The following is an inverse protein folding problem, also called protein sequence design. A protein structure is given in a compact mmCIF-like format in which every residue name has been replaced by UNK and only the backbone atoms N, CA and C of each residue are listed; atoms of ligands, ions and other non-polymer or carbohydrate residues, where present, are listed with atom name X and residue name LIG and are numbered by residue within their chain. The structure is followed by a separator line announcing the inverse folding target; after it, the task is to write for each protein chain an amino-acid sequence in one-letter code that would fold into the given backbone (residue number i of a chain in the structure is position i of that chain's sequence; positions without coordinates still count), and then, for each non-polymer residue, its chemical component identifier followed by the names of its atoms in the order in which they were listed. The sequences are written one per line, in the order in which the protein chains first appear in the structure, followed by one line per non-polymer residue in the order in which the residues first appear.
data_IF_710227107022
#
_entry.id   IF_710227107022
#
_cell.length_a   1.000
_cell.length_b   1.000
_cell.length_c   1.000
_cell.angle_alpha   90.00
_cell.angle_beta   90.00
_cell.angle_gamma   90.00
#
_symmetry.space_group_name_H-M   'P 1'
#
loop_
_entity.id
_entity.type
_entity.pdbx_description
1 polymer ?
#
# COMPACT_ATOMS: atom_id res chain seq x y z
N UNK A 1 17.90 5.82 -2.66
CA UNK A 1 17.81 5.69 -4.24
C UNK A 1 17.83 7.00 -4.78
N UNK A 2 18.50 7.36 -6.26
CA UNK A 2 18.59 8.54 -6.63
C UNK A 2 17.31 8.65 -7.79
N UNK A 3 16.81 10.15 -7.85
CA UNK A 3 14.91 10.20 -8.57
C UNK A 3 15.38 9.92 -9.80
N UNK A 4 16.30 10.17 -10.97
CA UNK A 4 16.27 9.68 -11.53
C UNK A 4 16.62 7.96 -12.45
N UNK A 5 16.63 7.48 -11.10
CA UNK A 5 17.35 5.72 -11.46
C UNK A 5 15.44 5.48 -10.74
N UNK A 6 14.52 6.19 -10.65
CA UNK A 6 13.11 5.85 -10.05
C UNK A 6 12.50 4.88 -10.98
N UNK A 7 11.97 3.97 -11.12
CA UNK A 7 11.00 3.33 -12.51
C UNK A 7 9.46 3.98 -11.78
N UNK A 8 9.29 4.88 -13.27
CA UNK A 8 8.15 4.98 -12.92
C UNK A 8 6.34 4.83 -14.05
N UNK A 9 5.52 5.05 -13.74
CA UNK A 9 4.79 3.97 -14.92
C UNK A 9 4.70 4.83 -16.36
N UNK A 10 4.54 4.56 -17.47
CA UNK A 10 4.66 4.82 -18.34
C UNK A 10 2.89 5.77 -18.53
N UNK A 11 1.99 5.12 -18.15
CA UNK A 11 0.73 5.89 -18.30
C UNK A 11 0.78 7.33 -17.61
N UNK A 12 0.96 7.30 -16.62
CA UNK A 12 0.89 8.57 -15.01
C UNK A 12 1.79 9.29 -14.88
N UNK A 13 3.36 8.58 -15.67
CA UNK A 13 4.35 9.55 -14.99
C UNK A 13 4.88 8.77 -12.89
N UNK A 14 3.74 8.37 -12.97
CA UNK A 14 3.54 8.18 -11.17
C UNK A 14 4.82 7.26 -10.98
N UNK A 15 5.51 7.73 -9.52
CA UNK A 15 6.68 7.34 -8.76
C UNK A 15 6.67 6.03 -8.51
N UNK A 16 5.26 5.93 -7.92
CA UNK A 16 4.34 4.89 -7.37
C UNK A 16 5.62 2.86 -7.99
N UNK A 17 5.66 3.34 -8.97
CA UNK A 17 6.05 2.00 -9.50
C UNK A 17 7.32 1.83 -8.55
N UNK A 18 8.26 2.69 -8.89
CA UNK A 18 9.93 2.93 -8.29
C UNK A 18 9.38 2.53 -6.88
N UNK A 19 8.25 3.17 -6.17
CA UNK A 19 8.38 2.49 -4.51
C UNK A 19 8.02 1.56 -3.97
N UNK A 20 6.98 1.06 -5.07
CA UNK A 20 6.61 -0.70 -5.04
C UNK A 20 7.50 -1.81 -4.93
N UNK A 21 8.81 -1.31 -5.75
CA UNK A 21 9.51 -2.14 -6.25
C UNK A 21 10.84 -2.55 -5.16
N UNK A 22 11.35 -1.04 -4.61
CA UNK A 22 12.11 -0.59 -3.35
C UNK A 22 11.25 -0.84 -2.43
N UNK A 23 10.20 -0.99 -1.71
CA UNK A 23 9.64 -2.17 -1.26
C UNK A 23 9.87 -3.25 -0.92
N UNK A 24 9.94 -4.20 -1.85
CA UNK A 24 10.41 -5.18 -2.13
C UNK A 24 11.85 -5.40 -1.62
N UNK A 25 12.28 -5.04 -2.16
CA UNK A 25 13.95 -4.74 -2.01
C UNK A 25 14.44 -4.82 -0.17
N UNK A 26 13.77 -3.61 0.23
CA UNK A 26 13.72 -3.21 1.40
C UNK A 26 13.46 -4.52 2.20
N UNK A 27 12.42 -5.60 2.13
CA UNK A 27 12.11 -6.42 2.55
C UNK A 27 13.28 -7.94 2.29
N UNK A 28 13.56 -7.68 0.93
CA UNK A 28 14.87 -8.78 1.19
C UNK A 28 16.28 -8.53 1.75
N UNK A 29 16.32 -7.12 1.42
CA UNK A 29 17.59 -6.63 2.27
C UNK A 29 17.18 -6.89 3.99
N UNK A 30 16.22 -7.09 4.43
CA UNK A 30 15.80 -7.27 6.13
C UNK A 30 16.12 -6.03 6.60
N UNK A 31 15.55 -5.00 6.08
CA UNK A 31 15.69 -3.61 6.35
C UNK A 31 14.80 -3.34 7.57
N UNK A 32 13.57 -4.27 7.84
CA UNK A 32 12.69 -4.23 8.58
C UNK A 32 10.86 -3.94 8.09
N UNK A 33 10.17 -2.69 8.47
CA UNK A 33 8.89 -2.78 8.11
C UNK A 33 9.15 -1.43 7.29
N UNK A 34 8.18 -1.91 5.99
CA UNK A 34 7.53 -0.89 4.93
C UNK A 34 6.57 -0.15 5.67
N UNK A 35 6.27 1.05 5.73
CA UNK A 35 5.19 1.89 5.55
C UNK A 35 5.07 3.46 4.96
N UNK A 36 3.99 3.65 4.66
CA UNK A 36 4.15 4.61 3.74
C UNK A 36 4.09 5.55 4.38
N UNK A 37 4.53 6.92 4.22
CA UNK A 37 4.33 8.05 5.04
C UNK A 37 2.95 9.21 5.14
N UNK A 38 1.91 8.32 4.82
CA UNK A 38 0.89 9.20 4.88
C UNK A 38 0.21 8.59 6.00
N UNK A 39 1.19 7.97 7.54
CA UNK A 39 0.43 7.12 8.59
C UNK A 39 0.38 8.21 9.50
N UNK A 40 -0.63 7.96 10.07
CA UNK A 40 -0.67 8.94 11.43
C UNK A 40 -0.74 7.67 12.77
N UNK A 41 0.38 7.69 12.94
CA UNK A 41 0.78 6.97 14.55
C UNK A 41 0.51 6.60 15.67
N UNK A 42 -0.92 6.10 16.31
CA UNK A 42 -1.34 6.22 17.82
C UNK A 42 -0.17 5.53 18.17
N UNK A 43 -0.17 4.46 18.69
CA UNK A 43 0.67 3.10 18.78
C UNK A 43 2.02 2.46 17.95
N UNK A 44 2.56 2.05 18.98
CA UNK A 44 4.18 1.24 18.04
C UNK A 44 3.62 -0.09 17.32
N UNK A 45 4.09 -0.01 16.68
CA UNK A 45 3.84 -1.38 15.29
C UNK A 45 5.10 -2.47 16.21
N UNK A 46 4.69 -2.68 17.43
CA UNK A 46 5.38 -4.20 17.69
C UNK A 46 4.02 -5.29 17.73
N UNK A 47 3.98 -5.98 16.76
CA UNK A 47 3.74 -7.67 16.90
C UNK A 47 4.11 -8.37 17.12
N UNK A 48 4.17 -10.03 18.02
CA UNK A 48 4.66 -10.80 18.40
C UNK A 48 4.31 -12.03 16.72
N UNK A 49 4.68 -11.39 15.80
CA UNK A 49 3.77 -12.02 14.37
C UNK A 49 5.11 -12.33 13.71
N UNK A 50 5.45 -12.77 12.87
CA UNK A 50 6.24 -12.92 11.78
C UNK A 50 6.37 -12.50 10.57
N UNK A 51 4.70 -11.66 10.45
CA UNK A 51 4.38 -11.12 9.67
C UNK A 51 3.58 -9.61 9.48
N UNK A 52 3.58 -8.49 9.28
CA UNK A 52 3.09 -7.61 9.63
C UNK A 52 2.34 -6.72 8.11
N UNK A 53 1.34 -7.54 7.98
CA UNK A 53 0.22 -6.43 6.66
C UNK A 53 -0.92 -7.03 7.27
N UNK A 54 -1.63 -5.64 6.54
CA UNK A 54 -3.54 -5.30 6.72
C UNK A 54 -4.21 -5.76 5.84
N UNK A 55 -5.79 -6.31 5.98
CA UNK A 55 -6.75 -6.35 5.17
C UNK A 55 -6.93 -4.78 4.63
N UNK A 56 -7.09 -4.18 3.79
CA UNK A 56 -8.02 -3.03 3.16
C UNK A 56 -9.40 -3.29 3.38
N UNK A 57 -10.06 -4.46 2.53
CA UNK A 57 -11.17 -4.69 2.53
C UNK A 57 -11.14 -6.54 2.63
N UNK A 58 -12.29 -6.70 2.44
CA UNK A 58 -12.41 -8.38 2.57
C UNK A 58 -11.60 -8.86 1.29
N UNK A 59 -11.05 -9.70 1.44
CA UNK A 59 -9.58 -10.74 0.72
C UNK A 59 -8.80 -9.74 -0.16
N UNK A 60 -8.16 -8.09 0.22
CA UNK A 60 -7.37 -7.43 -0.58
C UNK A 60 -6.51 -6.80 0.33
N UNK A 61 -5.47 -7.38 0.14
CA UNK A 61 -4.00 -7.21 0.98
C UNK A 61 -3.64 -5.18 0.65
N UNK A 62 -3.50 -4.59 1.51
CA UNK A 62 -2.94 -3.27 1.28
C UNK A 62 -1.38 -3.11 1.52
N UNK A 63 -0.86 -2.70 1.17
CA UNK A 63 0.22 -2.58 0.64
C UNK A 63 1.24 -1.68 1.25
N UNK A 64 0.43 -0.66 2.05
CA UNK A 64 1.41 0.22 2.32
C UNK A 64 1.80 0.40 4.05
N UNK A 65 1.53 -1.06 4.39
CA UNK A 65 2.31 -1.68 5.88
C UNK A 65 2.71 -3.09 5.47
N UNK A 66 3.59 -2.75 5.36
CA UNK A 66 4.54 -4.62 4.93
C UNK A 66 5.61 -5.12 5.74
N UNK A 67 5.51 -5.65 6.16
CA UNK A 67 6.75 -6.58 7.25
C UNK A 67 6.51 -8.49 6.15
N UNK A 68 7.82 -8.80 6.31
CA UNK A 68 7.93 -10.20 5.59
C UNK A 68 9.27 -10.98 6.50
N UNK A 69 9.51 -11.73 7.03
CA UNK A 69 10.98 -12.33 7.12
C UNK A 69 11.96 -12.59 6.19
N UNK A 70 13.78 -11.99 6.61
CA UNK A 70 14.04 -11.89 5.00
C UNK A 70 14.33 -13.37 4.68
N UNK A 71 14.66 -13.66 3.31
CA UNK A 71 14.68 -14.78 3.28
C UNK A 71 13.35 -16.09 2.81
N UNK A 72 11.88 -15.86 3.27
CA UNK A 72 10.78 -15.86 3.29
C UNK A 72 10.43 -15.87 2.09
N UNK A 73 9.51 -17.10 2.13
CA UNK A 73 9.20 -17.90 0.43
C UNK A 73 8.08 -16.68 -0.14
N UNK A 74 7.55 -15.53 0.90
CA UNK A 74 6.76 -14.54 0.29
C UNK A 74 7.60 -13.45 -0.41
N UNK A 75 9.03 -13.54 0.42
CA UNK A 75 9.75 -12.31 -0.22
C UNK A 75 10.41 -12.77 -1.48
N UNK A 76 10.77 -14.16 -1.37
CA UNK A 76 11.17 -14.95 -2.50
C UNK A 76 10.10 -14.26 -4.17
N UNK A 77 8.62 -14.78 -3.98
CA UNK A 77 7.69 -14.21 -4.79
C UNK A 77 7.35 -13.29 -5.25
N UNK A 78 7.84 -12.20 -4.33
CA UNK A 78 8.03 -10.71 -4.46
C UNK A 78 8.43 -9.98 -4.76
N UNK A 79 9.83 -10.56 -5.14
CA UNK A 79 11.14 -10.54 -6.18
C UNK A 79 10.94 -11.30 -7.57
N UNK A 80 10.46 -12.03 -7.42
CA UNK A 80 10.50 -13.05 -9.14
C UNK A 80 9.22 -13.02 -9.85
N UNK A 81 7.86 -12.32 -9.39
CA UNK A 81 6.92 -12.27 -10.08
C UNK A 81 6.70 -11.25 -10.82
N UNK A 82 7.42 -9.77 -10.49
CA UNK A 82 7.65 -8.67 -11.21
C UNK A 82 8.47 -8.72 -12.36
N UNK A 83 8.22 -9.04 -13.63
CA UNK A 83 8.70 -9.34 -14.90
C UNK A 83 8.50 -9.17 -15.67
N UNK A 84 9.28 -8.48 -16.79
CA UNK A 84 8.93 -7.67 -18.26
C UNK A 84 8.42 -8.75 -18.90
N UNK A 85 7.18 -8.54 -19.96
CA UNK A 85 6.75 -9.55 -20.60
C UNK A 85 6.21 -11.08 -20.35
N UNK A 86 5.67 -10.39 -19.07
CA UNK A 86 4.83 -11.83 -18.17
C UNK A 86 3.34 -10.78 -17.91
N UNK A 87 2.72 -12.01 -17.72
CA UNK A 87 1.18 -11.60 -17.53
C UNK A 87 1.24 -11.95 -15.91
N UNK A 88 0.90 -10.61 -15.07
CA UNK A 88 0.34 -11.19 -13.91
C UNK A 88 -0.96 -11.91 -13.35
N UNK A 89 -0.51 -12.99 -12.52
CA UNK A 89 -1.02 -14.17 -12.13
C UNK A 89 -2.54 -14.00 -11.52
N UNK A 90 -2.82 -12.45 -11.10
CA UNK A 90 -3.94 -12.10 -10.23
C UNK A 90 -5.03 -11.40 -11.37
N UNK A 91 -4.26 -11.26 -12.49
CA UNK A 91 -5.31 -10.48 -13.57
C UNK A 91 -6.32 -11.58 -14.30
N UNK A 92 -7.82 -10.93 -14.22
CA UNK A 92 -9.00 -11.57 -14.75
C UNK A 92 -8.82 -11.84 -16.44
N UNK A 93 -9.30 -12.35 -17.20
CA UNK A 93 -9.59 -12.38 -18.27
C UNK A 93 -9.04 -11.38 -19.09
N UNK A 94 -10.18 -10.27 -18.75
CA UNK A 94 -10.54 -9.18 -19.73
C UNK A 94 -8.84 -8.57 -19.93
N UNK A 95 -8.49 -8.16 -18.36
CA UNK A 95 -7.11 -7.60 -18.27
C UNK A 95 -5.99 -8.74 -19.11
N UNK A 96 -6.40 -9.83 -19.12
CA UNK A 96 -5.32 -10.82 -19.69
C UNK A 96 -5.38 -10.60 -21.28
N UNK A 97 -5.98 -10.69 -21.77
CA UNK A 97 -6.42 -10.71 -23.23
C UNK A 97 -5.68 -9.45 -23.63
N UNK A 98 -6.25 -7.75 -22.90
CA UNK A 98 -5.91 -6.32 -23.14
C UNK A 98 -3.78 -7.08 -23.42
N UNK A 99 -3.62 -7.77 -22.26
CA UNK A 99 -2.34 -7.58 -21.94
C UNK A 99 -1.42 -8.06 -23.40
N UNK A 100 -2.13 -9.74 -23.99
CA UNK A 100 -1.60 -10.25 -24.85
C UNK A 100 -2.03 -9.46 -26.40
N UNK A 101 -2.82 -9.01 -26.22
CA UNK A 101 -3.12 -7.80 -27.66
C UNK A 101 -2.09 -6.60 -27.70
N UNK A 102 -1.88 -6.19 -27.04
CA UNK A 102 -1.05 -4.86 -26.46
C UNK A 102 0.46 -5.12 -26.58
N UNK A 103 0.92 -6.73 -25.87
CA UNK A 103 2.02 -7.04 -26.54
C UNK A 103 2.12 -7.42 -27.81
N UNK A 104 1.34 -8.11 -28.80
CA UNK A 104 1.21 -8.13 -30.22
C UNK A 104 1.92 -7.28 -31.30
N UNK A 105 0.38 -6.12 -30.43
CA UNK A 105 0.79 -4.60 -31.40
C UNK A 105 2.25 -3.66 -31.13
N UNK A 106 2.45 -3.91 -29.90
CA UNK A 106 3.77 -3.09 -29.44
C UNK A 106 4.68 -3.67 -29.21
N UNK A 107 4.80 -5.42 -29.19
CA UNK A 107 6.13 -5.95 -29.03
C UNK A 107 6.31 -6.10 -27.53
N UNK A 108 7.66 -6.18 -26.74
CA UNK A 108 7.80 -6.62 -25.15
C UNK A 108 7.50 -5.27 -24.73
N UNK A 109 6.97 -6.19 -23.44
CA UNK A 109 6.23 -4.97 -22.50
C UNK A 109 7.30 -4.83 -21.29
N UNK A 110 7.73 -3.92 -21.38
CA UNK A 110 8.41 -3.63 -19.61
C UNK A 110 7.41 -3.56 -18.39
N UNK A 111 8.53 -3.17 -17.22
CA UNK A 111 7.53 -3.27 -16.02
C UNK A 111 6.86 -1.75 -15.91
N UNK A 112 7.01 -0.40 -16.72
CA UNK A 112 6.65 0.46 -17.20
C UNK A 112 5.55 0.74 -17.77
N UNK A 113 5.11 -0.30 -18.30
CA UNK A 113 3.99 -0.27 -19.74
C UNK A 113 2.70 -0.83 -18.67
N UNK A 114 3.06 -1.90 -17.66
CA UNK A 114 2.02 -2.26 -17.12
C UNK A 114 1.23 -1.11 -16.07
N UNK A 115 -0.14 -1.25 -16.39
CA UNK A 115 -1.41 -0.28 -15.53
C UNK A 115 -0.71 -0.20 -14.63
N UNK A 116 -1.13 1.37 -13.73
CA UNK A 116 -0.94 1.68 -12.59
C UNK A 116 -1.60 0.67 -11.45
N UNK A 117 -0.41 0.66 -10.23
CA UNK A 117 -1.00 -0.38 -8.92
C UNK A 117 -0.45 -2.04 -9.89
N UNK A 118 -0.10 -2.29 -10.99
CA UNK A 118 0.03 -3.44 -11.12
C UNK A 118 0.81 -4.39 -10.06
N UNK A 119 1.60 -3.86 -9.28
CA UNK A 119 3.01 -4.32 -8.56
C UNK A 119 2.93 -3.40 -7.38
N UNK A 120 1.61 -3.23 -7.12
CA UNK A 120 1.18 -2.92 -5.28
C UNK A 120 0.43 -3.95 -4.78
N UNK A 121 -0.82 -3.74 -4.40
CA UNK A 121 -1.90 -4.26 -3.82
C UNK A 121 -2.06 -5.83 -4.00
N UNK A 122 -2.25 -5.91 -5.76
CA UNK A 122 -2.55 -6.80 -6.20
C UNK A 122 -1.17 -8.02 -6.41
N UNK A 123 -0.03 -7.42 -6.29
CA UNK A 123 0.75 -8.42 -6.47
C UNK A 123 0.87 -9.41 -4.71
N UNK A 124 0.60 -8.24 -3.73
CA UNK A 124 1.00 -8.19 -2.31
C UNK A 124 -0.13 -9.33 -1.91
N UNK A 125 -1.36 -9.18 -2.29
CA UNK A 125 -2.27 -10.25 -2.38
C UNK A 125 -1.91 -11.57 -2.61
N UNK A 126 -1.97 -11.39 -3.92
CA UNK A 126 -1.98 -12.55 -4.94
C UNK A 126 -0.73 -13.70 -3.90
N UNK A 127 0.48 -13.06 -3.46
CA UNK A 127 1.89 -14.02 -2.56
C UNK A 127 1.19 -14.00 -1.43
N UNK A 128 0.56 -13.39 -0.53
CA UNK A 128 0.08 -13.92 0.70
C UNK A 128 -0.85 -14.88 0.70
N UNK A 129 -2.16 -15.09 -0.28
CA UNK A 129 -3.12 -16.18 -0.94
C UNK A 129 -1.84 -17.30 -1.25
N UNK A 130 -1.48 -17.19 -2.18
CA UNK A 130 -0.11 -18.18 -2.61
C UNK A 130 0.63 -18.86 -1.93
N UNK A 131 1.06 -18.14 -0.53
CA UNK A 131 1.55 -18.74 0.36
C UNK A 131 0.60 -19.04 1.61
N UNK A 132 -0.58 -18.78 1.52
CA UNK A 132 -1.64 -19.67 2.56
C UNK A 132 -1.11 -18.64 4.06
N UNK A 133 -0.55 -16.99 3.94
CA UNK A 133 -0.30 -16.62 4.74
C UNK A 133 -1.66 -15.61 5.45
N UNK A 134 -2.67 -15.61 4.30
CA UNK A 134 -3.86 -14.90 4.83
C UNK A 134 -4.25 -14.64 6.23
N UNK A 135 -3.81 -15.66 7.51
CA UNK A 135 -4.27 -15.73 9.25
C UNK A 135 -3.12 -14.44 9.74
N UNK A 136 -2.09 -14.14 9.09
CA UNK A 136 -1.17 -13.12 9.92
C UNK A 136 -1.54 -11.51 9.71
N UNK A 137 -2.64 -11.99 8.56
CA UNK A 137 -3.38 -10.40 8.02
C UNK A 137 -4.41 -9.45 9.54
N UNK A 138 -3.18 -8.72 9.68
CA UNK A 138 -4.26 -7.70 10.76
C UNK A 138 -5.77 -6.81 9.90
N UNK A 139 -6.45 -7.06 11.00
CA UNK A 139 -8.15 -6.74 10.42
C UNK A 139 -7.80 -5.41 10.28
N UNK A 140 -8.80 -4.79 9.05
CA UNK A 140 -8.88 -3.28 8.78
C UNK A 140 -8.53 -2.36 10.07
N UNK A 141 -9.68 -2.79 11.39
CA UNK A 141 -9.09 -1.77 12.45
C UNK A 141 -7.89 -0.88 12.92
N UNK A 142 -6.93 -2.42 12.25
CA UNK A 142 -5.80 -1.87 13.06
C UNK A 142 -4.47 -0.81 12.16
N UNK A 143 -4.84 -0.89 10.91
CA UNK A 143 -4.10 -0.23 10.07
C UNK A 143 -5.25 1.38 9.24
N UNK A 144 -6.40 0.61 9.34
CA UNK A 144 -7.32 1.28 8.19
C UNK A 144 -8.71 1.10 8.56
N UNK A 145 -8.41 1.84 9.79
CA UNK A 145 -10.10 2.20 10.51
C UNK A 145 -10.71 3.09 9.79
N UNK A 146 -10.30 4.05 8.80
CA UNK A 146 -10.92 4.90 7.91
C UNK A 146 -10.69 4.48 6.44
N UNK A 147 -11.39 3.78 6.08
CA UNK A 147 -11.73 4.01 4.63
C UNK A 147 -11.32 4.90 3.28
N UNK A 148 -11.11 4.20 2.44
CA UNK A 148 -10.25 5.08 1.19
C UNK A 148 -11.25 5.86 0.67
N UNK A 149 -12.41 5.66 0.71
CA UNK A 149 -13.68 6.34 0.30
C UNK A 149 -13.90 7.62 1.73
N UNK A 150 -13.99 7.09 2.59
CA UNK A 150 -13.89 8.13 3.62
C UNK A 150 -12.78 9.49 4.23
N UNK A 151 -11.83 9.17 3.74
CA UNK A 151 -10.48 9.58 4.16
C UNK A 151 -10.74 11.18 4.28
N UNK A 152 -11.76 11.82 3.32
CA UNK A 152 -12.03 13.24 3.73
C UNK A 152 -12.37 13.77 5.14
N UNK A 153 -12.79 12.75 5.51
CA UNK A 153 -13.57 12.61 7.24
C UNK A 153 -12.77 13.45 8.14
N UNK A 154 -11.02 13.08 7.55
CA UNK A 154 -10.04 13.18 8.51
C UNK A 154 -10.27 15.07 8.80
N UNK A 155 -10.50 15.49 7.82
CA UNK A 155 -10.61 17.21 8.10
C UNK A 155 -12.30 17.42 8.50
N UNK A 156 -13.10 16.76 9.16
CA UNK A 156 -13.98 16.25 9.62
C UNK A 156 -14.18 16.39 10.83
N UNK A 157 -15.54 16.50 11.85
CA UNK A 157 -14.98 16.53 13.39
C UNK A 157 -14.40 15.18 13.67
N UNK A 158 -13.95 15.41 14.59
CA UNK A 158 -12.70 14.44 15.60
C UNK A 158 -13.38 13.38 15.81
N UNK A 159 -14.74 13.45 16.50
CA UNK A 159 -15.71 12.49 16.89
C UNK A 159 -15.85 11.12 15.75
N UNK A 160 -16.18 11.62 14.54
CA UNK A 160 -16.48 10.70 13.56
C UNK A 160 -15.06 9.69 13.41
N UNK A 161 -14.04 10.00 13.64
CA UNK A 161 -12.94 9.52 13.31
C UNK A 161 -12.68 8.41 14.61
N UNK A 162 -13.01 9.57 15.54
CA UNK A 162 -12.59 8.47 16.89
C UNK A 162 -13.71 6.69 17.35
N UNK A 163 -14.80 7.60 16.70
CA UNK A 163 -15.86 6.38 17.07
C UNK A 163 -15.56 5.00 16.07
N UNK A 164 -14.19 5.16 15.37
CA UNK A 164 -13.87 4.09 14.23
C UNK A 164 -12.60 3.64 15.00
N UNK A 165 -12.12 4.26 15.81
CA UNK A 165 -10.37 3.59 16.63
C UNK A 165 -11.23 2.40 17.40
N UNK A 166 -10.37 1.72 17.83
CA UNK A 166 -10.61 0.67 18.47
C UNK A 166 -9.21 0.35 19.45
N UNK A 167 -9.24 -0.15 20.60
CA UNK A 167 -8.09 -0.50 21.55
C UNK A 167 -6.89 -1.36 20.57
N UNK A 168 -7.51 -1.75 19.32
CA UNK A 168 -6.37 -2.80 18.46
C UNK A 168 -5.54 -1.64 17.62
N UNK A 169 -6.44 -0.48 17.25
CA UNK A 169 -5.61 0.80 16.20
C UNK A 169 -4.77 1.03 17.04
N UNK A 170 -3.45 0.66 15.59
CA UNK A 170 -1.62 0.95 15.53
C UNK A 170 -1.81 2.40 14.79
N UNK A 171 -2.25 2.43 14.03
CA UNK A 171 -2.07 3.70 12.88
C UNK A 171 -3.57 4.03 11.76
N UNK A 172 -3.85 4.91 11.46
CA UNK A 172 -4.64 5.76 10.63
C UNK A 172 -3.71 6.02 9.42
N UNK A 173 -4.26 5.39 8.69
CA UNK A 173 -3.80 5.65 7.08
C UNK A 173 -4.41 6.80 6.07
N UNK A 174 -3.77 8.04 5.95
CA UNK A 174 -4.55 9.34 5.13
C UNK A 174 -4.93 8.86 3.84
N UNK A 175 -4.55 8.52 3.64
CA UNK A 175 -4.61 8.33 1.78
C UNK A 175 -4.76 9.49 1.14
N UNK A 176 -3.50 9.89 1.33
CA UNK A 176 -3.06 11.19 0.40
C UNK A 176 -3.29 11.70 -0.62
N UNK A 177 -3.63 11.00 -1.71
CA UNK A 177 -4.29 10.63 -3.02
C UNK A 177 -5.84 11.41 -2.45
N UNK A 178 -6.48 11.12 -1.84
CA UNK A 178 -8.24 11.49 -1.67
C UNK A 178 -7.92 13.02 -0.55
N UNK A 179 -6.73 13.31 -0.33
CA UNK A 179 -6.56 14.67 0.30
C UNK A 179 -6.31 15.68 -0.52
N UNK A 180 -6.37 15.91 -1.92
CA UNK A 180 -6.31 16.63 -2.92
C UNK A 180 -7.07 18.24 -2.49
N UNK A 181 -6.74 19.22 -2.54
CA UNK A 181 -7.57 20.41 -2.31
C UNK A 181 -7.68 20.44 -0.91
N UNK A 182 -7.52 19.86 0.34
CA UNK A 182 -7.26 19.66 1.43
C UNK A 182 -6.08 19.94 2.33
N UNK A 183 -5.09 19.03 1.38
CA UNK A 183 -3.97 18.62 2.61
C UNK A 183 -2.63 19.61 2.30
N UNK A 184 -3.07 20.67 1.64
CA UNK A 184 -2.16 21.80 1.32
C UNK A 184 -2.60 23.06 2.01
N UNK A 185 -4.07 22.86 3.15
CA UNK A 185 -4.60 24.10 3.76
C UNK A 185 -4.51 23.54 5.17
N UNK A 186 -4.14 24.75 6.05
CA UNK A 186 -4.41 24.91 7.38
C UNK A 186 -5.29 23.54 7.93
N UNK A 187 -5.23 22.47 8.63
CA UNK A 187 -6.16 22.05 9.20
C UNK A 187 -7.76 22.57 9.64
N UNK A 188 -9.13 22.25 9.48
CA UNK A 188 -10.37 23.06 10.01
C UNK A 188 -10.38 22.74 11.48
N UNK A 189 -10.58 23.73 12.16
CA UNK A 189 -10.96 23.71 13.53
C UNK A 189 -12.04 22.54 14.15
N UNK A 190 -11.62 21.89 14.99
CA UNK A 190 -12.17 20.36 15.68
C UNK A 190 -11.76 19.69 14.93
N UNK A 191 -11.30 19.72 13.92
CA UNK A 191 -10.80 18.16 13.06
C UNK A 191 -9.77 17.37 13.24
N UNK A 192 -10.34 15.93 13.16
CA UNK A 192 -9.11 15.15 13.83
C UNK A 192 -7.44 15.39 13.70
N UNK A 193 -7.09 15.73 11.84
CA UNK A 193 -6.08 16.42 11.72
C UNK A 193 -5.61 17.56 12.68
N UNK A 194 -6.01 18.63 12.81
CA UNK A 194 -6.04 19.77 14.06
C UNK A 194 -5.30 18.97 15.01
N UNK A 195 -6.39 18.11 15.89
CA UNK A 195 -6.51 17.33 17.04
C UNK A 195 -4.58 16.51 17.22
N UNK A 196 -4.46 15.58 15.71
CA UNK A 196 -3.38 15.18 15.79
C UNK A 196 -1.84 15.77 15.54
N UNK A 197 -1.92 17.27 14.97
CA UNK A 197 -0.97 18.20 15.03
C UNK A 197 -0.70 18.82 16.07
N UNK A 198 -1.62 19.00 17.12
CA UNK A 198 -1.94 19.75 18.59
C UNK A 198 -0.95 18.33 19.39
N UNK A 199 -1.41 17.18 19.22
CA UNK A 199 -0.70 16.55 20.09
C UNK A 199 0.58 15.74 19.45
N UNK A 200 1.11 16.17 18.42
CA UNK A 200 2.30 15.69 17.71
C UNK A 200 3.20 17.27 18.03
N UNK A 201 2.77 17.99 18.36
CA UNK A 201 3.71 19.98 18.48
C UNK A 201 3.76 20.33 17.18
N UNK A 202 3.50 20.54 15.94
CA UNK A 202 3.61 20.56 14.40
C UNK A 202 2.24 21.53 14.10
#
# INVERSE_FOLDING_TARGET
MPFERLLRYRDTGSVALGANLWRIELLAAGLGCWVDMDFIFLRPLAFDKPYIFGWEHENWINNAVLYAPKGSQMVRDLQEIPKANRRPPWWGPKRSMEFYWRRFREGRMDLEDYPWGTFSAGLVTHVVKKNQLQNYSQPPEVFYPVRWSEARLLYGPTEGIEQKLTSETRAVHMWHSRLEGLRDKRPPAGSYIEKMCAQFGV
#
